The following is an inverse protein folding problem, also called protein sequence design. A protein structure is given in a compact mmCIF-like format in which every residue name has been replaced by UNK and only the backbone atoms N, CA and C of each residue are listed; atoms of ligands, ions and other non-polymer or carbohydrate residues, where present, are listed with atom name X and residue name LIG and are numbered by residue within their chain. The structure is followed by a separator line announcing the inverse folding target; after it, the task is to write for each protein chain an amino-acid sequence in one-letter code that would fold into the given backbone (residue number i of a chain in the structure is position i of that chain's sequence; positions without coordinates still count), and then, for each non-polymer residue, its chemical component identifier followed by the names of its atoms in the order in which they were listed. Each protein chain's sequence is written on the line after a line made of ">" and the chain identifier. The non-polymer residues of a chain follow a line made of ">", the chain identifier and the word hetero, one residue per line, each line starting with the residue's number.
data_IF_847234034012
#
_entry.id   IF_847234034012
#
_cell.length_a   1.000
_cell.length_b   1.000
_cell.length_c   1.000
_cell.angle_alpha   90.00
_cell.angle_beta   90.00
_cell.angle_gamma   90.00
#
_symmetry.space_group_name_H-M   'P 1'
#
loop_
_entity.id
_entity.type
_entity.pdbx_description
1 polymer ?
#
# COMPACT_ATOMS: atom_id res chain seq x y z
N UNK A 1 -16.77 -15.09 -10.05
CA UNK A 1 -16.14 -14.68 -10.99
C UNK A 1 -15.47 -12.67 -10.07
N UNK A 2 -16.69 -12.36 -8.85
CA UNK A 2 -16.29 -11.27 -8.20
C UNK A 2 -14.60 -11.10 -8.29
N UNK A 3 -14.22 -12.20 -7.19
CA UNK A 3 -12.94 -11.85 -6.75
C UNK A 3 -11.72 -11.87 -7.79
N UNK A 4 -11.84 -12.18 -8.89
CA UNK A 4 -10.53 -11.79 -9.94
C UNK A 4 -10.54 -10.11 -10.20
N UNK A 5 -12.47 -9.50 -9.90
CA UNK A 5 -12.49 -8.54 -10.47
C UNK A 5 -11.63 -7.62 -9.12
N UNK A 6 -11.62 -7.93 -8.04
CA UNK A 6 -11.34 -7.16 -6.65
C UNK A 6 -9.95 -7.00 -6.53
N UNK A 7 -9.29 -8.24 -7.06
CA UNK A 7 -7.65 -8.34 -6.89
C UNK A 7 -7.18 -7.04 -8.18
N UNK A 8 -7.96 -7.58 -9.53
CA UNK A 8 -7.36 -6.36 -10.52
C UNK A 8 -7.54 -5.13 -10.11
N UNK A 9 -9.05 -4.60 -9.77
CA UNK A 9 -8.56 -3.17 -9.15
C UNK A 9 -8.21 -2.56 -8.34
N UNK A 10 -7.53 -3.99 -7.18
CA UNK A 10 -6.46 -3.07 -6.16
C UNK A 10 -5.04 -3.21 -6.94
N UNK A 11 -5.16 -3.95 -7.60
CA UNK A 11 -3.70 -3.31 -8.52
C UNK A 11 -3.42 -2.52 -9.71
N UNK A 12 -4.81 -2.19 -9.95
CA UNK A 12 -4.58 -1.35 -10.62
C UNK A 12 -4.66 0.15 -9.95
N UNK A 13 -5.31 0.22 -8.80
CA UNK A 13 -5.34 1.51 -7.91
C UNK A 13 -3.95 1.55 -7.16
N UNK A 14 -3.53 0.75 -7.05
CA UNK A 14 -2.15 0.83 -6.45
C UNK A 14 -0.85 1.21 -7.41
N UNK A 15 -1.41 0.65 -8.88
CA UNK A 15 -0.34 1.27 -9.66
C UNK A 15 -0.63 2.55 -10.02
N UNK A 16 -1.96 3.24 -10.33
CA UNK A 16 -2.17 4.88 -10.57
C UNK A 16 -1.15 5.68 -9.07
N UNK A 17 -1.73 4.83 -8.13
CA UNK A 17 -0.96 5.82 -7.27
C UNK A 17 0.25 5.69 -7.27
N UNK A 18 1.12 4.41 -7.56
CA UNK A 18 2.76 4.81 -7.68
C UNK A 18 3.30 5.32 -8.91
N UNK A 19 2.33 5.38 -9.98
CA UNK A 19 2.36 6.39 -10.99
C UNK A 19 2.69 8.13 -10.21
N UNK A 20 1.68 8.54 -10.01
CA UNK A 20 1.25 10.00 -9.31
C UNK A 20 2.19 10.01 -8.25
N UNK A 21 2.94 8.97 -7.54
CA UNK A 21 3.80 9.24 -6.63
C UNK A 21 4.96 9.34 -6.90
N UNK A 22 5.57 8.47 -7.85
CA UNK A 22 6.62 8.60 -8.85
C UNK A 22 7.44 10.08 -9.57
N UNK A 23 5.67 10.70 -10.37
CA UNK A 23 5.46 12.24 -10.53
C UNK A 23 5.41 13.14 -10.13
N UNK A 24 5.50 12.68 -8.51
CA UNK A 24 5.01 13.88 -7.39
C UNK A 24 6.54 14.11 -6.69
N UNK A 25 7.31 12.69 -7.07
CA UNK A 25 8.69 13.05 -6.22
C UNK A 25 9.72 13.48 -7.58
N UNK A 26 9.61 12.84 -8.86
CA UNK A 26 10.14 13.42 -10.01
C UNK A 26 10.22 15.01 -10.10
N UNK A 27 8.81 15.73 -10.16
CA UNK A 27 8.77 17.21 -10.02
C UNK A 27 8.66 17.80 -8.95
N UNK A 28 9.19 17.05 -7.72
CA UNK A 28 9.25 18.08 -6.52
C UNK A 28 7.76 18.82 -6.36
N UNK A 29 6.92 17.75 -6.08
CA UNK A 29 5.47 18.26 -6.13
C UNK A 29 4.89 17.79 -5.00
N UNK A 30 5.06 18.29 -3.57
CA UNK A 30 4.58 17.41 -2.72
C UNK A 30 2.63 17.32 -2.67
N UNK A 31 2.01 18.32 -2.88
CA UNK A 31 0.68 17.77 -3.13
C UNK A 31 -0.03 16.96 -4.35
N UNK A 32 1.01 16.36 -4.58
CA UNK A 32 0.11 15.09 -5.75
C UNK A 32 0.52 14.05 -4.75
N UNK A 33 1.44 14.23 -3.70
CA UNK A 33 1.06 12.91 -2.64
C UNK A 33 -0.82 12.49 -2.28
N UNK A 34 -1.26 13.77 -2.26
CA UNK A 34 -2.45 13.51 -1.56
C UNK A 34 -3.65 13.11 -2.34
N UNK A 35 -3.17 13.16 -3.91
CA UNK A 35 -3.89 12.60 -5.36
C UNK A 35 -3.64 10.99 -5.26
N UNK A 36 -2.33 10.96 -5.15
CA UNK A 36 -1.70 9.38 -4.76
C UNK A 36 -2.23 8.71 -3.78
N UNK A 37 -2.27 9.11 -2.39
CA UNK A 37 -2.66 8.46 -1.21
C UNK A 37 -4.15 8.22 -1.51
N UNK A 38 -4.76 8.95 -1.95
CA UNK A 38 -6.40 8.78 -2.22
C UNK A 38 -6.31 7.52 -3.44
N UNK A 39 -5.53 7.10 -4.50
CA UNK A 39 -5.72 6.00 -4.95
C UNK A 39 -5.19 4.93 -4.12
N UNK A 40 -4.09 4.80 -2.84
CA UNK A 40 -3.65 3.88 -1.89
C UNK A 40 -4.79 3.22 -1.32
N UNK A 41 -5.20 4.63 -0.38
CA UNK A 41 -6.43 4.08 0.04
C UNK A 41 -7.22 3.62 -0.55
N UNK A 42 -7.80 3.42 -1.66
CA UNK A 42 -9.00 2.92 -2.03
C UNK A 42 -9.18 1.52 -2.17
N UNK A 43 -8.43 0.86 -1.96
CA UNK A 43 -8.68 -0.81 -2.16
C UNK A 43 -9.09 -1.40 -0.37
N UNK A 44 -8.53 -0.23 0.36
CA UNK A 44 -9.06 -0.20 1.88
C UNK A 44 -10.60 0.16 2.25
N UNK A 45 -10.50 1.52 1.43
CA UNK A 45 -11.89 2.47 1.67
C UNK A 45 -13.29 1.87 1.19
N UNK A 46 -13.07 1.17 0.01
CA UNK A 46 -14.43 0.49 -0.62
C UNK A 46 -13.94 -1.28 -0.73
N UNK A 47 -13.54 -1.55 0.41
CA UNK A 47 -13.51 -2.89 0.93
C UNK A 47 -13.20 -3.78 -0.09
N UNK A 48 -12.16 -3.94 -0.96
CA UNK A 48 -11.54 -4.40 -1.96
C UNK A 48 -10.41 -5.43 -1.31
N UNK A 49 -10.35 -5.39 -0.05
CA UNK A 49 -9.12 -6.13 0.61
C UNK A 49 -10.04 -7.17 1.54
N UNK A 50 -9.96 -8.22 1.08
CA UNK A 50 -10.88 -9.22 2.06
C UNK A 50 -10.16 -9.39 3.33
N UNK A 51 -9.57 -8.25 4.33
CA UNK A 51 -8.91 -8.06 5.22
C UNK A 51 -9.70 -10.12 6.31
N UNK A 52 -10.74 -10.11 6.63
CA UNK A 52 -11.70 -10.77 7.53
C UNK A 52 -10.83 -12.40 6.95
N UNK A 53 -10.55 -13.09 5.99
CA UNK A 53 -9.71 -13.97 5.80
C UNK A 53 -8.90 -14.03 5.97
N UNK A 54 -7.88 -13.29 5.93
CA UNK A 54 -6.56 -13.29 6.47
C UNK A 54 -6.52 -13.41 8.35
N UNK A 55 -7.57 -12.39 8.51
CA UNK A 55 -7.40 -12.31 10.16
C UNK A 55 -8.02 -13.54 11.08
N UNK A 56 -9.07 -14.53 10.14
CA UNK A 56 -9.23 -15.60 10.76
C UNK A 56 -8.55 -16.96 9.95
N UNK A 57 -7.05 -16.72 9.33
CA UNK A 57 -6.52 -17.44 9.31
C UNK A 57 -5.88 -18.05 10.21
N UNK A 58 -5.58 -17.28 11.13
CA UNK A 58 -4.94 -17.52 12.58
C UNK A 58 -3.63 -17.90 12.79
N UNK A 59 -3.00 -17.35 11.46
CA UNK A 59 -1.44 -17.58 11.20
C UNK A 59 -0.64 -16.37 11.66
N UNK A 60 0.32 -16.85 12.91
CA UNK A 60 0.79 -16.12 13.03
C UNK A 60 1.97 -15.35 12.51
N UNK A 61 2.33 -15.92 11.62
CA UNK A 61 3.46 -15.00 10.18
C UNK A 61 2.73 -14.09 9.45
N UNK A 62 1.71 -14.35 8.98
CA UNK A 62 1.08 -14.04 7.97
C UNK A 62 0.80 -12.69 8.74
N UNK A 63 -0.15 -12.52 10.04
CA UNK A 63 -0.57 -10.87 11.01
C UNK A 63 0.62 -10.41 11.22
N UNK A 64 1.90 -11.18 11.23
CA UNK A 64 3.57 -10.96 11.26
C UNK A 64 3.45 -9.40 10.54
N UNK A 65 3.41 -10.12 9.11
CA UNK A 65 3.20 -9.35 7.73
C UNK A 65 2.80 -8.29 7.77
N UNK A 66 1.42 -8.65 8.21
CA UNK A 66 0.07 -7.37 7.90
C UNK A 66 0.72 -6.41 8.85
N UNK A 67 0.98 -6.80 9.92
CA UNK A 67 1.74 -5.30 11.00
C UNK A 67 2.86 -5.03 10.73
N UNK A 68 4.04 -5.40 9.99
CA UNK A 68 4.68 -4.69 8.92
C UNK A 68 4.27 -4.03 8.51
N UNK A 69 3.73 -4.25 7.44
CA UNK A 69 3.26 -3.56 6.32
C UNK A 69 2.20 -2.56 6.52
N UNK A 70 1.58 -2.43 7.47
CA UNK A 70 0.47 -1.47 8.01
C UNK A 70 2.05 -0.27 9.46
N UNK A 71 2.89 -0.58 9.65
CA UNK A 71 3.55 0.00 10.18
C UNK A 71 4.64 1.01 9.41
N UNK A 72 5.19 -0.01 8.29
CA UNK A 72 5.68 0.46 7.63
C UNK A 72 4.71 2.20 6.57
N UNK A 73 3.63 1.30 6.49
CA UNK A 73 2.86 2.58 5.38
C UNK A 73 2.52 3.76 6.53
N UNK A 74 2.32 3.37 7.35
CA UNK A 74 2.34 4.61 8.60
C UNK A 74 3.20 5.54 8.59
N UNK A 75 4.64 4.96 8.51
CA UNK A 75 5.81 5.61 8.61
C UNK A 75 6.16 6.08 7.20
N UNK A 76 5.86 5.57 6.00
CA UNK A 76 6.03 5.88 4.68
C UNK A 76 5.39 7.54 4.77
N UNK A 77 4.05 7.51 5.55
CA UNK A 77 3.18 8.68 5.50
C UNK A 77 3.34 9.48 6.42
N UNK A 78 4.00 9.64 7.40
CA UNK A 78 4.75 10.33 8.41
C UNK A 78 5.97 11.18 7.61
N UNK A 79 6.47 10.26 6.82
CA UNK A 79 7.65 11.00 6.18
C UNK A 79 7.25 11.99 4.78
N UNK A 80 5.68 11.16 4.09
CA UNK A 80 5.11 11.85 3.18
C UNK A 80 4.20 13.75 4.00
N UNK A 81 3.99 13.35 4.87
CA UNK A 81 3.33 14.82 5.36
C UNK A 81 4.85 15.41 6.14
N UNK A 82 6.07 14.93 6.09
CA UNK A 82 7.06 15.81 6.13
C UNK A 82 8.00 16.72 5.21
N UNK A 83 7.47 15.92 3.71
CA UNK A 83 7.50 16.33 2.22
C UNK A 83 6.80 17.57 2.23
N UNK A 84 5.37 17.23 2.67
CA UNK A 84 4.58 18.36 2.43
C UNK A 84 5.28 19.79 2.70
N UNK A 85 5.29 19.23 4.34
CA UNK A 85 5.47 20.82 5.30
C UNK A 85 6.53 21.29 4.98
N UNK A 86 7.62 20.43 3.97
CA UNK A 86 9.05 21.09 4.11
C UNK A 86 9.64 21.39 2.68
N UNK A 87 9.24 20.25 1.77
CA UNK A 87 9.36 20.44 0.28
C UNK A 87 10.84 19.54 0.13
N UNK A 88 11.37 19.21 1.02
CA UNK A 88 12.86 18.59 0.99
C UNK A 88 12.55 17.70 0.19
N UNK A 89 13.78 17.73 -0.98
CA UNK A 89 13.86 16.12 -1.73
C UNK A 89 13.93 15.01 -1.45
N UNK A 90 15.22 14.98 -0.32
CA UNK A 90 15.40 14.23 0.06
C UNK A 90 14.58 13.52 0.76
N UNK A 91 13.36 13.64 1.59
CA UNK A 91 12.20 13.38 2.08
C UNK A 91 11.47 12.61 0.95
N UNK A 92 11.25 13.45 -0.06
CA UNK A 92 10.44 12.99 -1.05
C UNK A 92 10.93 11.38 -1.72
N UNK A 93 12.30 11.02 -1.46
CA UNK A 93 13.16 9.65 -1.80
C UNK A 93 12.54 8.57 -1.16
N UNK A 94 12.74 8.95 0.14
CA UNK A 94 12.97 8.20 1.21
C UNK A 94 11.45 7.86 1.36
N UNK A 95 10.67 8.78 1.46
CA UNK A 95 9.04 8.72 1.02
C UNK A 95 8.83 7.49 -0.03
N UNK A 96 9.19 7.75 -1.10
CA UNK A 96 9.32 6.55 -2.31
C UNK A 96 9.67 5.45 -2.10
N UNK A 97 10.82 5.09 -1.29
CA UNK A 97 11.44 4.21 -1.25
C UNK A 97 10.71 3.09 0.01
N UNK A 98 9.81 4.13 1.31
CA UNK A 98 9.36 3.56 2.14
C UNK A 98 7.75 2.99 1.76
N UNK A 99 7.32 3.74 0.57
CA UNK A 99 6.50 3.76 0.03
C UNK A 99 5.98 2.42 -0.83
N UNK A 100 7.04 1.83 -1.73
CA UNK A 100 7.51 0.97 -2.66
C UNK A 100 7.33 -0.31 -1.68
N UNK A 101 8.52 -0.27 -0.84
CA UNK A 101 8.43 -1.22 0.28
C UNK A 101 7.55 -2.15 0.78
N UNK A 102 6.37 -0.81 1.26
CA UNK A 102 5.49 -1.18 1.72
C UNK A 102 4.33 -1.91 1.13
N UNK A 103 3.92 -1.18 -0.19
CA UNK A 103 3.18 -2.10 -1.14
C UNK A 103 3.79 -4.01 -1.88
N UNK A 104 4.99 -3.94 -1.91
CA UNK A 104 5.82 -5.21 -1.91
C UNK A 104 4.78 -6.19 -0.87
N UNK A 105 5.42 -5.57 0.44
CA UNK A 105 5.11 -6.16 1.35
C UNK A 105 3.59 -6.94 1.72
N UNK A 106 2.55 -5.72 1.23
CA UNK A 106 1.28 -6.26 0.81
C UNK A 106 1.50 -7.02 -0.02
N UNK A 107 1.39 -7.27 -0.81
CA UNK A 107 1.51 -7.86 -1.92
C UNK A 107 1.56 -9.73 -1.60
N UNK A 108 2.68 -9.55 -1.13
CA UNK A 108 3.24 -11.01 -0.32
C UNK A 108 2.75 -11.43 0.49
N UNK A 109 1.87 -10.44 1.55
CA UNK A 109 0.85 -10.83 2.00
C UNK A 109 -0.31 -11.20 2.06
N UNK A 110 -0.90 -11.03 0.56
CA UNK A 110 -2.55 -11.22 0.08
C UNK A 110 -2.07 -12.50 -0.84
N UNK A 111 -0.74 -12.19 -1.11
CA UNK A 111 -0.40 -14.17 -2.09
C UNK A 111 -0.39 -14.98 -1.24
N UNK A 112 0.26 -14.84 0.00
CA UNK A 112 0.44 -16.03 1.00
C UNK A 112 -1.29 -16.67 1.86
N UNK A 113 -1.94 -14.88 2.16
CA UNK A 113 -3.02 -15.56 2.50
C UNK A 113 -4.00 -16.28 1.80
N UNK A 114 -3.73 -15.73 0.54
CA UNK A 114 -4.56 -16.59 -0.67
C UNK A 114 -3.90 -17.88 -0.97
N UNK A 115 -2.60 -18.42 -1.06
CA UNK A 115 -2.32 -19.51 -1.44
C UNK A 115 -2.86 -20.73 -0.13
N UNK A 116 -2.94 -19.81 1.21
CA UNK A 116 -3.32 -20.92 2.56
C UNK A 116 -4.56 -21.36 2.68
N UNK A 117 -5.72 -20.78 2.17
CA UNK A 117 -6.84 -21.23 2.31
C UNK A 117 -7.27 -21.87 1.06
N UNK A 118 -6.77 -21.88 0.12
CA UNK A 118 -7.29 -22.98 -1.32
C UNK A 118 -6.44 -24.13 -1.11
N UNK A 119 -5.48 -24.32 -0.68
CA UNK A 119 -4.38 -25.60 -0.16
C UNK A 119 -5.11 -26.39 1.09
N UNK A 120 -5.93 -26.13 1.74
CA UNK A 120 -6.57 -26.72 2.78
C UNK A 120 -8.17 -27.55 2.60
#
# INVERSE_FOLDING_TARGET
>A
MDRIHSNVKVLVSTGIAGVIFIYAVYSNKPLLLIAGAVFDLLPLLLNWMNWRAIVESGNRSIMVLVRLHVTLTIIAYTVGLSWIATSNRILSLVFLELWWIAVILGSITAHLGYRRLYNT
#
